data_IF_613191506823
#
_entry.id   IF_613191506823
#
_cell.length_a   1.000
_cell.length_b   1.000
_cell.length_c   1.000
_cell.angle_alpha   90.00
_cell.angle_beta   90.00
_cell.angle_gamma   90.00
#
_symmetry.space_group_name_H-M   'P 1'
#
loop_
_entity.id
_entity.type
_entity.pdbx_description
1 polymer ?
#
# COMPACT_ATOMS: atom_id res chain seq x y z
N UNK A 1 -18.85 -30.10 -12.14
CA UNK A 1 -18.91 -28.49 -11.63
C UNK A 1 -18.09 -28.31 -10.86
N UNK A 2 -17.41 -27.50 -10.54
CA UNK A 2 -15.99 -27.01 -9.57
C UNK A 2 -16.21 -26.96 -8.77
N UNK A 3 -15.70 -27.65 -7.42
CA UNK A 3 -15.86 -26.76 -6.61
C UNK A 3 -14.87 -25.73 -5.78
N UNK A 4 -15.76 -24.37 -5.98
CA UNK A 4 -15.46 -23.48 -5.57
C UNK A 4 -14.68 -23.47 -3.95
N UNK A 5 -13.89 -23.01 -3.89
CA UNK A 5 -13.31 -22.64 -2.84
C UNK A 5 -13.34 -21.77 -2.10
N UNK A 6 -14.11 -22.21 -0.55
CA UNK A 6 -14.28 -21.28 0.26
C UNK A 6 -13.65 -20.93 1.07
N UNK A 7 -13.47 -19.57 1.29
CA UNK A 7 -12.34 -18.71 2.36
C UNK A 7 -13.13 -18.09 3.59
N UNK A 8 -12.60 -17.62 4.26
CA UNK A 8 -13.32 -16.71 5.08
C UNK A 8 -13.01 -15.05 5.01
N UNK A 9 -11.66 -14.82 4.26
CA UNK A 9 -11.18 -13.73 3.44
C UNK A 9 -10.89 -13.82 2.23
N UNK A 10 -11.28 -12.94 1.46
CA UNK A 10 -10.62 -12.97 0.06
C UNK A 10 -9.66 -11.24 0.23
N UNK A 11 -8.52 -11.33 0.02
CA UNK A 11 -8.10 -9.79 0.15
C UNK A 11 -7.70 -9.90 -1.32
N UNK A 12 -8.04 -8.09 -2.07
CA UNK A 12 -8.16 -8.60 -3.51
C UNK A 12 -6.69 -7.11 -3.82
N UNK A 13 -5.79 -7.61 -4.06
CA UNK A 13 -4.39 -6.68 -4.22
C UNK A 13 -3.53 -7.08 -3.38
N UNK A 14 -2.38 -7.82 -4.03
CA UNK A 14 -1.01 -7.63 -2.68
C UNK A 14 0.20 -6.46 -2.68
N UNK A 15 -0.54 -5.36 -2.41
CA UNK A 15 -0.05 -4.08 -1.97
C UNK A 15 0.18 -4.02 -0.82
N UNK A 16 0.59 -3.07 -0.63
CA UNK A 16 1.27 -2.88 0.78
C UNK A 16 -0.10 -3.01 1.69
N UNK A 17 -1.39 -2.40 2.05
CA UNK A 17 -2.03 -3.12 3.09
C UNK A 17 -2.78 -4.74 2.83
N UNK A 18 -2.46 -5.02 1.24
CA UNK A 18 -3.18 -6.63 1.51
C UNK A 18 -1.97 -7.40 1.99
N UNK A 19 -0.94 -7.09 1.34
CA UNK A 19 0.19 -7.77 2.33
C UNK A 19 0.22 -7.88 3.71
N UNK A 20 -0.19 -6.82 4.45
CA UNK A 20 -0.19 -6.79 6.45
C UNK A 20 -1.57 -7.83 6.21
N UNK A 21 -2.27 -7.16 5.90
CA UNK A 21 -3.70 -8.07 6.16
C UNK A 21 -3.42 -9.62 6.37
N UNK A 22 -3.15 -9.67 4.66
CA UNK A 22 -3.03 -11.80 4.70
C UNK A 22 -2.30 -11.85 5.53
N UNK A 23 -1.08 -11.13 6.44
CA UNK A 23 -0.13 -11.74 7.02
C UNK A 23 -0.73 -11.74 8.56
N UNK A 24 -1.65 -10.50 9.07
CA UNK A 24 -2.18 -10.60 10.49
C UNK A 24 -3.29 -11.52 10.52
N UNK A 25 -4.50 -11.53 9.09
CA UNK A 25 -5.27 -12.41 9.34
C UNK A 25 -4.91 -13.84 9.10
N UNK A 26 -3.87 -14.66 9.02
CA UNK A 26 -4.06 -15.77 8.64
C UNK A 26 -2.57 -16.05 9.65
N UNK A 27 -2.22 -15.52 10.80
CA UNK A 27 -2.36 -15.65 12.29
C UNK A 27 -2.79 -16.25 12.89
N UNK A 28 -4.03 -16.11 12.49
CA UNK A 28 -5.20 -16.84 13.06
C UNK A 28 -5.47 -18.53 12.25
N UNK A 29 -4.73 -19.01 13.25
CA UNK A 29 -4.79 -20.12 12.42
C UNK A 29 -5.94 -21.15 11.58
N UNK A 30 -7.64 -20.65 12.12
CA UNK A 30 -8.78 -20.87 12.05
C UNK A 30 -9.56 -20.39 10.78
N UNK A 31 -9.14 -18.92 10.63
CA UNK A 31 -8.85 -18.30 9.42
C UNK A 31 -8.74 -18.88 7.70
N UNK A 32 -9.29 -19.03 7.21
CA UNK A 32 -9.12 -19.51 5.82
C UNK A 32 -8.53 -18.12 4.82
N UNK A 33 -7.60 -17.67 4.31
CA UNK A 33 -7.38 -16.18 3.39
C UNK A 33 -6.75 -16.78 2.11
N UNK A 34 -7.81 -15.99 1.38
CA UNK A 34 -6.95 -16.43 -0.09
C UNK A 34 -6.79 -14.58 -0.44
N UNK A 35 -5.30 -14.70 -0.98
CA UNK A 35 -4.95 -13.40 -1.38
C UNK A 35 -4.60 -13.14 -3.20
N UNK A 36 -5.32 -12.29 -3.97
CA UNK A 36 -5.16 -12.57 -5.16
C UNK A 36 -4.55 -11.21 -5.89
N UNK A 37 -3.66 -11.44 -6.56
CA UNK A 37 -2.34 -10.25 -7.02
C UNK A 37 -2.49 -10.62 -8.62
N UNK A 38 -2.69 -9.21 -9.23
CA UNK A 38 -2.83 -9.47 -10.94
C UNK A 38 -1.30 -9.22 -11.53
N UNK A 39 -0.35 -8.92 -11.02
CA UNK A 39 1.03 -9.22 -11.28
C UNK A 39 1.86 -10.63 -10.54
N UNK A 40 2.79 -10.66 -10.91
CA UNK A 40 3.34 -11.70 -10.82
C UNK A 40 4.14 -11.95 -8.94
N UNK A 41 5.39 -13.02 -8.87
CA UNK A 41 5.96 -12.98 -7.65
C UNK A 41 7.06 -11.94 -7.69
N UNK A 42 7.41 -11.46 -6.96
CA UNK A 42 8.65 -10.34 -6.79
C UNK A 42 9.74 -10.91 -6.89
N UNK A 43 10.48 -11.99 -8.05
CA UNK A 43 11.15 -12.67 -8.12
C UNK A 43 12.77 -11.97 -8.82
N UNK A 44 11.74 -10.92 -9.49
CA UNK A 44 13.03 -9.88 -10.61
C UNK A 44 13.95 -9.37 -9.52
N UNK A 45 15.17 -9.46 -9.85
CA UNK A 45 16.50 -8.55 -9.05
C UNK A 45 16.85 -7.39 -8.55
N UNK A 46 16.19 -6.79 -9.66
CA UNK A 46 16.01 -5.10 -9.26
C UNK A 46 15.12 -4.87 -8.38
N UNK A 47 13.68 -5.81 -7.97
CA UNK A 47 13.24 -5.04 -6.73
C UNK A 47 14.10 -5.36 -6.00
N UNK A 48 14.58 -5.88 -5.55
CA UNK A 48 15.66 -6.45 -4.34
C UNK A 48 16.90 -5.31 -4.29
N UNK A 49 17.17 -5.05 -5.21
CA UNK A 49 18.40 -4.00 -5.28
C UNK A 49 17.51 -2.35 -5.37
N UNK A 50 18.16 -1.84 -4.00
CA UNK A 50 17.43 -0.05 -4.32
C UNK A 50 17.99 0.50 -5.55
N UNK A 51 18.58 0.63 -6.22
CA UNK A 51 19.48 1.46 -7.32
C UNK A 51 18.27 1.06 -8.53
N UNK A 52 17.72 -0.36 -8.48
CA UNK A 52 17.07 -1.29 -9.94
C UNK A 52 16.03 0.07 -10.07
N UNK A 53 15.22 0.50 -9.01
CA UNK A 53 14.24 1.54 -9.33
C UNK A 53 14.04 2.18 -10.38
N UNK A 54 15.35 2.78 -11.21
CA UNK A 54 15.08 3.40 -13.12
C UNK A 54 15.04 2.18 -13.66
N UNK A 55 15.31 1.25 -13.74
CA UNK A 55 15.05 -0.06 -14.58
C UNK A 55 13.58 -0.60 -14.59
N UNK A 56 12.64 -0.71 -12.79
CA UNK A 56 11.61 -1.23 -12.78
C UNK A 56 10.50 -0.05 -13.29
N UNK A 57 11.03 1.33 -13.59
CA UNK A 57 9.77 2.16 -13.94
C UNK A 57 9.15 1.92 -15.06
N UNK A 58 9.93 1.67 -15.63
CA UNK A 58 9.52 0.94 -17.78
C UNK A 58 9.25 -0.51 -17.66
N UNK A 59 9.25 -1.37 -16.93
CA UNK A 59 9.21 -2.26 -17.07
C UNK A 59 7.41 -3.19 -16.88
N UNK A 60 7.41 -3.62 -18.24
CA UNK A 60 5.38 -4.04 -18.57
C UNK A 60 5.28 -5.05 -17.63
N UNK A 61 6.30 -6.01 -16.75
CA UNK A 61 5.40 -7.27 -16.47
C UNK A 61 5.09 -6.84 -14.97
N UNK A 62 6.10 -6.06 -14.51
CA UNK A 62 5.67 -5.47 -13.19
C UNK A 62 4.80 -3.62 -12.55
N UNK A 63 4.92 -3.49 -13.07
CA UNK A 63 4.12 -2.53 -13.59
C UNK A 63 2.52 -2.01 -14.05
N UNK A 64 2.16 -1.23 -14.08
CA UNK A 64 0.64 -0.77 -14.73
C UNK A 64 1.00 0.03 -15.85
N UNK A 65 2.05 1.25 -15.59
CA UNK A 65 2.31 2.26 -16.24
C UNK A 65 1.00 2.85 -16.71
N UNK A 66 0.68 3.23 -15.81
CA UNK A 66 -0.83 4.64 -16.01
C UNK A 66 -0.11 5.78 -16.37
N UNK A 67 -1.60 6.20 -16.94
CA UNK A 67 -1.33 7.84 -17.50
C UNK A 67 -2.07 8.44 -16.65
N UNK A 68 -2.03 9.74 -16.48
CA UNK A 68 -3.45 10.56 -15.90
C UNK A 68 -4.00 10.89 -17.21
N UNK A 69 -4.98 11.53 -16.74
CA UNK A 69 -5.79 12.11 -18.31
C UNK A 69 -4.70 13.80 -18.67
N UNK A 70 -5.59 14.48 -19.65
CA UNK A 70 -4.55 16.14 -20.17
C UNK A 70 -5.18 16.92 -18.92
N UNK A 71 -3.98 17.20 -18.63
CA UNK A 71 -3.88 18.22 -17.48
C UNK A 71 -3.60 19.45 -17.91
N UNK A 72 -4.93 20.32 -17.91
CA UNK A 72 -5.07 21.55 -18.62
C UNK A 72 -3.87 22.43 -18.06
N UNK A 73 -4.02 22.49 -16.50
CA UNK A 73 -2.81 23.06 -15.95
C UNK A 73 -1.57 23.21 -15.94
N UNK A 74 -1.34 21.38 -16.54
CA UNK A 74 0.13 21.94 -16.70
C UNK A 74 0.42 21.36 -18.59
N UNK A 75 -0.31 22.42 -19.04
CA UNK A 75 -0.14 22.82 -20.80
C UNK A 75 -0.61 21.31 -21.00
N UNK A 76 -1.37 21.24 -20.91
CA UNK A 76 -2.09 19.58 -21.73
C UNK A 76 -1.01 18.34 -21.46
N UNK A 77 -0.44 18.22 -20.68
CA UNK A 77 0.39 16.92 -20.04
C UNK A 77 -0.33 15.84 -19.89
N UNK A 78 -0.07 14.68 -20.21
CA UNK A 78 -0.25 13.26 -19.94
C UNK A 78 1.20 12.56 -18.68
N UNK A 79 0.79 12.92 -17.32
CA UNK A 79 1.89 12.05 -17.07
C UNK A 79 2.02 10.86 -16.21
N UNK A 80 3.39 10.56 -16.70
CA UNK A 80 3.32 8.77 -16.08
C UNK A 80 3.14 8.81 -14.76
N UNK A 81 2.32 7.56 -14.37
CA UNK A 81 1.91 7.68 -13.15
C UNK A 81 2.06 5.76 -13.00
N UNK A 82 3.34 5.41 -12.53
CA UNK A 82 3.85 4.48 -12.01
C UNK A 82 3.04 3.52 -11.02
N UNK A 83 2.38 2.02 -10.89
CA UNK A 83 1.74 1.55 -10.11
C UNK A 83 2.43 -0.07 -10.56
N UNK A 84 2.93 -0.42 -8.87
CA UNK A 84 3.68 -2.09 -8.88
C UNK A 84 2.24 -2.68 -9.54
N UNK A 85 2.30 -3.85 -10.27
CA UNK A 85 1.52 -5.02 -10.97
C UNK A 85 2.86 -6.50 -10.44
N UNK A 86 2.66 -6.64 -9.20
CA UNK A 86 3.67 -7.45 -8.52
C UNK A 86 3.87 -7.55 -7.11
N UNK A 87 4.04 -8.52 -6.29
CA UNK A 87 3.92 -8.91 -5.01
C UNK A 87 3.94 -7.79 -4.42
N UNK A 88 3.86 -7.10 -3.38
CA UNK A 88 4.37 -6.17 -2.81
C UNK A 88 3.65 -4.91 -3.40
N UNK A 89 3.09 -4.81 -4.19
CA UNK A 89 2.72 -4.06 -5.27
C UNK A 89 3.18 -2.33 -5.12
N UNK A 90 3.16 -1.41 -4.90
CA UNK A 90 4.06 -0.32 -5.15
C UNK A 90 5.05 0.20 -4.36
N UNK A 91 5.34 -0.83 -3.18
CA UNK A 91 6.48 -1.01 -2.25
C UNK A 91 7.39 -1.90 -3.12
N UNK A 92 7.36 -2.57 -3.90
CA UNK A 92 8.04 -3.47 -4.78
C UNK A 92 9.13 -2.53 -5.80
N UNK A 93 8.42 -0.92 -5.77
CA UNK A 93 8.78 -0.54 -7.26
C UNK A 93 9.15 1.12 -6.60
N UNK A 94 8.56 1.34 -5.69
CA UNK A 94 9.01 2.72 -4.84
C UNK A 94 10.46 3.43 -4.93
N UNK A 95 10.66 4.92 -4.62
CA UNK A 95 11.93 4.84 -3.79
C UNK A 95 12.10 4.68 -2.61
N UNK A 96 11.20 4.23 -2.05
CA UNK A 96 11.82 3.53 -0.68
C UNK A 96 11.59 4.74 0.25
N UNK A 97 11.67 5.91 0.25
CA UNK A 97 11.81 7.19 0.76
C UNK A 97 10.38 6.73 2.40
N UNK A 98 10.98 6.32 3.58
CA UNK A 98 9.93 6.61 4.34
C UNK A 98 9.35 7.61 5.17
N UNK A 99 8.19 7.55 5.26
CA UNK A 99 7.79 8.90 5.57
C UNK A 99 6.38 8.83 5.63
N UNK A 100 5.75 9.74 7.02
CA UNK A 100 4.41 9.65 7.43
C UNK A 100 3.53 10.90 7.10
N UNK A 101 2.46 10.71 6.94
CA UNK A 101 1.17 11.72 6.95
C UNK A 101 1.58 12.78 8.40
N UNK A 102 1.54 13.95 7.57
CA UNK A 102 1.37 15.01 9.03
C UNK A 102 0.30 14.86 10.12
N UNK A 103 0.74 14.72 11.10
CA UNK A 103 -0.55 14.52 12.43
C UNK A 103 -1.32 15.23 12.10
N UNK A 104 -1.66 16.80 11.58
CA UNK A 104 -2.74 17.34 11.24
C UNK A 104 -3.96 16.24 9.84
N UNK A 105 -2.88 15.70 9.37
CA UNK A 105 -3.85 14.30 8.15
C UNK A 105 -4.50 14.04 8.73
N UNK A 106 -3.87 13.42 10.07
CA UNK A 106 -4.79 12.36 10.37
C UNK A 106 -5.91 12.75 11.73
N UNK A 107 -5.36 13.92 12.18
CA UNK A 107 -6.59 14.67 13.35
C UNK A 107 -7.64 15.10 12.21
N UNK A 108 -7.70 15.67 10.75
CA UNK A 108 -8.38 15.74 10.06
C UNK A 108 -9.82 14.68 9.60
N UNK A 109 -9.13 13.15 9.56
CA UNK A 109 -9.29 12.38 9.22
C UNK A 109 -10.54 12.35 10.58
N UNK A 110 -9.89 11.99 11.41
CA UNK A 110 -10.61 11.69 12.79
C UNK A 110 -11.64 12.62 12.99
N UNK A 111 -11.91 14.13 12.72
CA UNK A 111 -12.62 15.06 12.96
C UNK A 111 -13.94 14.57 11.42
N UNK A 112 -13.45 14.16 10.31
CA UNK A 112 -14.55 13.44 9.45
C UNK A 112 -14.95 11.90 9.76
N UNK A 113 -14.26 11.00 10.44
CA UNK A 113 -14.78 9.84 10.85
C UNK A 113 -14.86 9.47 12.28
N UNK A 114 -14.30 9.03 12.32
CA UNK A 114 -13.85 8.54 14.51
C UNK A 114 -12.25 8.60 15.16
N UNK A 115 -12.62 9.30 16.19
CA UNK A 115 -10.88 9.22 17.14
C UNK A 115 -10.04 8.40 16.57
N UNK A 116 -10.16 7.14 16.36
CA UNK A 116 -9.66 5.73 16.25
C UNK A 116 -8.44 6.32 14.96
N UNK A 117 -8.70 7.45 14.13
CA UNK A 117 -8.12 7.73 12.90
C UNK A 117 -7.52 8.74 13.55
N UNK A 118 -7.42 9.76 14.58
CA UNK A 118 -6.27 10.77 14.96
C UNK A 118 -4.97 10.34 14.96
N UNK A 119 -3.64 11.35 15.06
CA UNK A 119 -2.28 10.73 14.79
C UNK A 119 -2.38 9.97 16.09
N UNK A 120 -2.82 10.40 17.10
CA UNK A 120 -2.52 9.42 18.42
C UNK A 120 -3.14 8.11 18.19
N UNK A 121 -4.51 7.73 17.56
CA UNK A 121 -4.87 6.42 17.64
C UNK A 121 -4.39 5.78 16.59
N UNK A 122 -3.67 6.32 15.51
CA UNK A 122 -2.74 5.60 14.39
C UNK A 122 -1.37 5.51 14.61
N UNK A 123 -0.92 6.36 15.73
CA UNK A 123 0.73 6.06 15.79
C UNK A 123 0.69 4.67 16.17
N UNK A 124 0.35 3.99 17.30
CA UNK A 124 0.84 2.22 17.57
C UNK A 124 0.68 1.88 16.61
N UNK A 125 -0.20 1.54 15.50
CA UNK A 125 -0.02 1.18 14.24
C UNK A 125 1.60 1.03 13.54
N UNK A 126 1.80 2.55 13.46
CA UNK A 126 2.93 2.77 12.68
C UNK A 126 4.55 2.17 13.70
N UNK A 127 4.54 2.25 14.99
CA UNK A 127 4.81 1.38 15.72
C UNK A 127 5.17 0.18 15.90
N UNK A 128 3.81 -0.67 15.93
CA UNK A 128 3.80 -1.95 15.65
C UNK A 128 4.06 -2.63 13.99
N UNK A 129 4.43 -1.79 12.73
CA UNK A 129 4.14 -2.10 11.92
C UNK A 129 5.91 -1.96 11.35
N UNK A 130 6.32 -0.66 11.85
CA UNK A 130 7.98 -0.92 12.17
C UNK A 130 9.32 -1.40 12.74
N UNK A 131 10.61 -1.24 12.33
CA UNK A 131 11.52 -1.86 12.97
C UNK A 131 12.51 -1.46 12.58
N UNK A 132 12.84 -0.27 13.17
CA UNK A 132 13.56 0.94 13.00
C UNK A 132 15.05 1.02 13.35
N UNK A 133 15.82 1.24 12.44
CA UNK A 133 17.09 0.65 12.54
C UNK A 133 18.13 2.50 12.51
N UNK A 134 17.41 3.24 12.19
CA UNK A 134 17.86 4.54 12.24
C UNK A 134 18.45 5.85 13.17
N UNK A 135 18.22 6.88 12.95
CA UNK A 135 18.56 8.09 13.63
C UNK A 135 17.32 8.55 13.67
N UNK A 136 16.46 9.17 15.21
CA UNK A 136 15.09 9.79 15.38
C UNK A 136 14.97 9.86 16.76
N UNK A 137 13.26 10.62 17.20
CA UNK A 137 13.01 10.50 18.21
C UNK A 137 12.23 9.05 18.90
N UNK A 138 12.72 8.63 19.93
CA UNK A 138 12.50 6.60 20.06
C UNK A 138 10.92 6.74 20.45
N UNK A 139 10.32 8.14 20.73
CA UNK A 139 8.34 7.94 21.06
C UNK A 139 7.94 7.95 19.70
N UNK A 140 8.26 8.20 18.94
CA UNK A 140 7.99 7.81 17.61
C UNK A 140 8.11 6.66 16.49
N UNK A 141 9.49 5.61 16.91
CA UNK A 141 9.93 4.74 16.44
C UNK A 141 9.30 3.17 16.98
N UNK A 142 9.66 2.47 16.50
CA UNK A 142 9.07 0.79 16.69
C UNK A 142 9.98 0.09 16.62
N UNK A 143 10.28 -1.04 17.02
CA UNK A 143 11.44 -1.90 16.90
C UNK A 143 10.62 -2.92 16.84
N UNK A 144 11.32 -4.12 15.86
CA UNK A 144 11.05 -5.26 16.03
C UNK A 144 9.65 -5.90 14.95
N UNK A 145 9.10 -4.81 14.49
CA UNK A 145 8.07 -4.96 14.00
C UNK A 145 8.33 -5.30 12.43
N UNK A 146 7.69 -5.69 11.53
CA UNK A 146 8.12 -6.21 10.05
C UNK A 146 8.44 -5.69 8.99
N UNK A 147 8.42 -4.39 8.99
CA UNK A 147 9.20 -3.57 8.45
C UNK A 147 10.32 -2.31 8.94
N UNK A 148 11.76 -3.16 8.22
CA UNK A 148 12.78 -2.84 8.61
C UNK A 148 13.03 -0.99 7.86
N UNK A 149 13.54 -0.07 8.30
CA UNK A 149 13.70 1.32 8.20
C UNK A 149 15.00 1.50 8.47
N UNK A 150 15.62 2.00 8.00
CA UNK A 150 17.17 2.29 8.41
C UNK A 150 17.93 3.68 7.27
N UNK A 151 18.78 4.08 7.95
CA UNK A 151 19.62 5.62 7.11
C UNK A 151 19.97 5.36 6.24
N UNK A 152 19.82 6.00 5.13
CA UNK A 152 20.96 6.01 4.34
C UNK A 152 22.20 5.40 4.33
N UNK A 153 22.26 4.36 3.57
CA UNK A 153 23.94 4.12 4.00
C UNK A 153 24.57 4.61 3.19
N UNK A 154 24.37 4.66 1.96
CA UNK A 154 25.54 6.13 0.95
C UNK A 154 24.58 7.44 0.94
N UNK A 155 25.27 7.92 1.04
CA UNK A 155 24.71 9.67 0.53
C UNK A 155 25.70 10.01 -0.51
N UNK A 156 25.26 10.53 -1.66
CA UNK A 156 25.39 11.40 -2.98
C UNK A 156 26.14 12.72 -2.28
N UNK A 157 27.10 12.74 -3.05
CA UNK A 157 28.13 14.53 -1.71
C UNK A 157 27.55 15.57 -2.64
N UNK A 158 26.52 15.84 -3.30
CA UNK A 158 26.34 16.95 -3.23
C UNK A 158 24.68 16.84 -2.87
N UNK A 159 24.04 15.64 -1.87
CA UNK A 159 23.21 15.77 -0.73
C UNK A 159 22.91 16.62 0.40
N UNK A 160 24.42 16.38 0.51
CA UNK A 160 24.71 17.14 2.26
C UNK A 160 24.78 18.75 1.56
N UNK A 161 25.33 19.43 0.41
CA UNK A 161 25.28 20.62 0.39
C UNK A 161 23.82 20.90 -0.20
N UNK A 162 22.98 20.60 -0.45
CA UNK A 162 21.48 20.77 -1.08
C UNK A 162 20.96 21.16 0.23
N UNK A 163 21.07 19.95 1.50
CA UNK A 163 20.93 20.54 2.97
C UNK A 163 21.09 21.33 3.57
N UNK A 164 22.64 22.10 3.39
CA UNK A 164 22.91 22.89 3.83
C UNK A 164 22.23 24.07 3.06
N UNK A 165 22.41 24.29 2.13
CA UNK A 165 21.93 25.38 1.28
C UNK A 165 20.37 25.73 1.45
N UNK A 166 19.72 24.63 2.16
CA UNK A 166 18.03 24.95 2.29
C UNK A 166 17.68 25.49 3.65
N UNK A 167 19.08 24.93 4.70
CA UNK A 167 19.44 25.59 5.62
C UNK A 167 20.00 26.98 5.97
N UNK A 168 20.80 27.48 4.85
CA UNK A 168 20.91 28.59 5.08
C UNK A 168 20.56 29.79 4.12
N UNK A 169 18.90 28.79 3.74
CA UNK A 169 17.75 29.82 2.81
C UNK A 169 16.70 30.14 4.21
N UNK A 170 16.91 29.52 5.03
CA UNK A 170 16.07 29.45 6.61
C UNK A 170 15.38 28.37 6.61
N UNK A 171 15.20 27.38 6.18
CA UNK A 171 14.48 26.08 6.35
C UNK A 171 15.70 25.22 7.55
N UNK A 172 14.31 25.26 8.75
CA UNK A 172 14.50 24.57 9.80
C UNK A 172 15.57 22.85 9.27
N UNK A 173 16.57 22.37 10.12
CA UNK A 173 17.26 21.15 9.92
C UNK A 173 16.46 20.16 10.08
N UNK A 174 16.16 19.35 9.70
CA UNK A 174 15.36 17.94 10.22
C UNK A 174 15.92 16.75 10.08
N UNK A 175 16.02 15.86 11.53
CA UNK A 175 17.41 14.99 11.35
C UNK A 175 15.90 13.56 11.60
N UNK A 176 14.33 13.83 11.49
CA UNK A 176 13.36 12.77 11.60
C UNK A 176 12.10 13.50 10.91
N UNK A 177 11.98 13.17 9.71
CA UNK A 177 10.55 13.53 9.24
C UNK A 177 8.94 12.79 9.78
N UNK A 178 9.70 11.97 10.71
CA UNK A 178 8.65 10.94 11.66
C UNK A 178 8.42 11.41 12.60
N UNK A 179 9.10 11.85 13.14
CA UNK A 179 9.35 12.68 14.73
C UNK A 179 8.50 13.65 15.58
N UNK A 180 8.37 14.31 16.05
CA UNK A 180 7.38 15.50 16.61
C UNK A 180 7.59 16.66 15.74
N UNK A 181 8.10 16.73 14.84
CA UNK A 181 8.29 18.07 13.30
C UNK A 181 8.64 17.37 11.91
N UNK A 182 7.76 17.64 11.79
CA UNK A 182 7.62 17.19 10.19
C UNK A 182 8.43 18.25 9.29
N UNK A 183 8.09 19.36 9.67
CA UNK A 183 8.89 20.40 8.16
C UNK A 183 10.53 20.77 8.21
N UNK A 184 10.71 20.87 7.48
CA UNK A 184 12.40 21.49 7.25
C UNK A 184 12.94 20.62 6.27
N UNK A 185 14.41 20.67 6.09
CA UNK A 185 15.12 20.36 5.00
C UNK A 185 16.06 18.95 6.13
N UNK A 186 16.72 17.83 5.41
CA UNK A 186 16.60 16.72 5.89
C UNK A 186 16.86 15.38 5.00
N UNK A 187 17.26 14.26 5.66
CA UNK A 187 17.46 12.96 5.05
C UNK A 187 16.33 12.09 4.98
N UNK A 188 15.90 11.38 4.16
CA UNK A 188 15.05 10.66 4.45
C UNK A 188 15.42 9.51 4.71
N UNK A 189 15.02 9.20 5.61
CA UNK A 189 14.69 7.73 6.29
C UNK A 189 14.26 6.51 5.26
N UNK A 190 14.81 4.87 4.59
CA UNK A 190 14.19 4.22 3.89
C UNK A 190 14.05 3.12 4.29
N UNK A 191 12.85 2.68 3.29
CA UNK A 191 12.35 0.88 4.08
C UNK A 191 13.43 0.06 3.32
N UNK A 192 14.36 -0.39 4.03
CA UNK A 192 15.42 -1.44 3.32
C UNK A 192 15.79 -2.23 4.61
N UNK A 193 16.92 -2.88 4.25
CA UNK A 193 17.06 -4.08 5.70
C UNK A 193 18.55 -4.42 4.78
N UNK A 194 19.74 -4.42 5.47
CA UNK A 194 21.05 -4.08 5.12
C UNK A 194 21.34 -4.84 3.73
N UNK A 195 20.94 -2.81 3.24
CA UNK A 195 20.86 -2.48 1.79
C UNK A 195 20.09 -2.97 0.50
N UNK A 196 19.37 -3.82 1.27
CA UNK A 196 18.14 -4.28 0.28
C UNK A 196 16.70 -3.73 0.40
N UNK A 197 15.63 -3.99 0.02
CA UNK A 197 14.94 -3.28 -0.55
C UNK A 197 13.91 -4.36 0.83
N UNK A 198 13.33 -3.45 1.77
CA UNK A 198 12.19 -4.11 2.24
C UNK A 198 10.98 -3.71 2.10
N UNK A 199 10.43 -4.83 0.80
CA UNK A 199 8.95 -4.17 0.47
C UNK A 199 7.96 -4.84 1.28
N UNK A 200 6.28 -4.40 1.24
CA UNK A 200 6.05 -4.63 1.77
C UNK A 200 5.54 -6.71 1.95
N UNK A 201 5.65 -7.11 0.44
CA UNK A 201 5.90 -8.49 0.15
C UNK A 201 7.55 -8.99 1.16
N UNK A 202 7.88 -8.78 1.18
CA UNK A 202 9.64 -8.90 2.12
C UNK A 202 9.16 -8.66 3.80
N UNK A 203 8.52 -7.76 4.13
CA UNK A 203 8.06 -7.32 5.08
C UNK A 203 7.40 -8.21 5.89
N UNK A 204 5.94 -8.79 5.40
CA UNK A 204 4.89 -9.13 5.92
C UNK A 204 4.36 -10.78 5.04
N UNK A 205 4.66 -10.80 3.39
CA UNK A 205 4.30 -11.90 2.86
C UNK A 205 5.70 -13.22 2.99
N UNK A 206 6.63 -12.72 2.82
CA UNK A 206 7.36 -13.96 3.05
C UNK A 206 7.58 -14.48 4.64
N UNK A 207 7.50 -13.66 5.69
CA UNK A 207 7.28 -15.24 7.01
C UNK A 207 5.89 -15.58 6.88
N UNK A 208 4.70 -14.85 5.95
CA UNK A 208 3.92 -15.92 6.37
C UNK A 208 3.36 -16.70 5.42
N UNK A 209 4.16 -16.49 4.11
CA UNK A 209 3.47 -17.69 2.74
C UNK A 209 3.65 -19.25 3.31
N UNK A 210 4.36 -19.76 3.92
CA UNK A 210 4.16 -21.14 4.74
C UNK A 210 3.02 -21.60 5.65
N UNK A 211 1.99 -20.87 5.58
CA UNK A 211 0.59 -20.88 6.38
C UNK A 211 0.23 -21.29 5.58
N UNK A 212 -0.37 -22.71 6.04
CA UNK A 212 -1.32 -23.54 5.61
C UNK A 212 -2.98 -22.88 5.37
N UNK A 213 -3.47 -22.04 6.24
CA UNK A 213 -4.37 -21.14 6.24
C UNK A 213 -4.14 -20.07 5.41
N UNK A 214 -2.91 -20.03 4.65
CA UNK A 214 -2.46 -18.57 4.02
C UNK A 214 -2.19 -18.93 2.18
N UNK A 215 -3.79 -18.92 1.09
CA UNK A 215 -3.19 -18.76 -0.39
C UNK A 215 -2.95 -17.73 -0.94
N UNK A 216 -2.19 -17.60 -1.28
CA UNK A 216 -1.20 -16.74 -2.20
C UNK A 216 -1.42 -16.71 -3.66
N UNK A 217 -2.05 -16.44 -4.26
CA UNK A 217 -2.52 -16.12 -6.09
C UNK A 217 -2.26 -15.37 -6.59
N UNK A 218 -1.22 -14.92 -7.37
CA UNK A 218 -0.40 -14.39 -8.38
C UNK A 218 -0.74 -14.21 -10.26
N UNK A 219 -0.77 -13.85 -10.95
CA UNK A 219 -1.45 -13.44 -11.96
C UNK A 219 -2.66 -13.77 -12.22
N UNK A 220 -3.72 -13.22 -11.26
CA UNK A 220 -5.13 -13.10 -11.10
C UNK A 220 -5.55 -12.01 -11.12
N UNK A 221 -6.13 -11.56 -12.16
CA UNK A 221 -6.77 -10.06 -12.33
C UNK A 221 -8.56 -10.46 -11.97
N UNK A 222 -8.53 -9.59 -10.16
CA UNK A 222 -10.06 -9.37 -10.10
C UNK A 222 -10.78 -8.67 -11.16
N UNK A 223 -12.03 -9.15 -11.70
CA UNK A 223 -12.63 -9.03 -12.93
C UNK A 223 -13.81 -8.30 -11.88
N UNK A 224 -14.25 -8.96 -10.85
CA UNK A 224 -15.86 -8.60 -10.09
C UNK A 224 -15.96 -8.95 -8.90
N UNK A 225 -16.63 -8.10 -8.02
CA UNK A 225 -16.68 -8.48 -6.59
C UNK A 225 -18.48 -9.29 -6.96
N UNK A 226 -18.52 -10.29 -6.22
CA UNK A 226 -19.53 -11.15 -6.44
C UNK A 226 -20.68 -10.58 -5.41
N UNK A 227 -21.92 -9.64 -5.43
CA UNK A 227 -22.64 -9.83 -4.23
C UNK A 227 -23.89 -10.56 -4.51
N UNK A 228 -24.37 -10.54 -3.20
CA UNK A 228 -25.33 -11.29 -2.99
C UNK A 228 -26.35 -11.03 -1.72
N UNK A 229 -27.57 -10.21 -2.04
CA UNK A 229 -28.50 -9.95 -0.93
C UNK A 229 -28.03 -8.65 -0.29
N UNK A 230 -26.91 -8.07 -0.91
CA UNK A 230 -26.76 -6.75 -0.47
C UNK A 230 -25.19 -7.05 0.34
N UNK A 231 -24.29 -8.32 -0.01
CA UNK A 231 -23.09 -8.50 0.53
C UNK A 231 -22.10 -8.93 -0.40
N UNK A 232 -20.87 -8.68 0.10
CA UNK A 232 -20.05 -9.21 -0.94
C UNK A 232 -19.82 -10.69 -0.50
N UNK A 233 -20.09 -11.96 -1.61
CA UNK A 233 -20.08 -12.87 -1.33
C UNK A 233 -18.87 -13.92 -1.71
N UNK A 234 -17.99 -12.98 -2.48
CA UNK A 234 -16.72 -13.45 -3.61
C UNK A 234 -16.32 -12.68 -4.91
N UNK A 235 -15.51 -13.50 -4.88
CA UNK A 235 -14.55 -12.67 -6.26
C UNK A 235 -14.85 -13.60 -7.09
N UNK A 236 -15.12 -12.41 -8.67
CA UNK A 236 -14.68 -13.46 -9.64
C UNK A 236 -13.31 -12.94 -10.73
N UNK A 237 -12.29 -13.77 -11.11
CA UNK A 237 -11.17 -13.04 -11.27
C UNK A 237 -10.44 -13.70 -12.55
N UNK A 238 -9.39 -13.44 -13.43
CA UNK A 238 -8.66 -14.35 -14.50
C UNK A 238 -7.83 -14.39 -14.30
N UNK A 239 -7.17 -15.74 -14.30
CA UNK A 239 -6.55 -16.29 -14.42
C UNK A 239 -5.83 -17.02 -15.60
N UNK A 240 -4.98 -17.10 -16.21
CA UNK A 240 -4.36 -17.19 -17.55
C UNK A 240 -5.78 -16.87 -18.75
N UNK A 241 -6.09 -17.77 -19.29
CA UNK A 241 -7.47 -16.94 -20.31
C UNK A 241 -8.62 -17.64 -19.43
N UNK A 242 -8.52 -18.28 -18.43
CA UNK A 242 -9.62 -18.91 -17.50
C UNK A 242 -10.35 -17.72 -16.44
N UNK A 243 -11.61 -17.83 -16.63
CA UNK A 243 -12.47 -16.97 -15.52
C UNK A 243 -12.76 -17.96 -14.37
N UNK A 244 -12.44 -17.59 -13.00
CA UNK A 244 -12.14 -18.51 -11.62
C UNK A 244 -13.46 -17.42 -10.68
N UNK A 245 -13.58 -17.91 -9.51
CA UNK A 245 -14.32 -17.66 -9.01
C UNK A 245 -14.01 -18.10 -7.86
N UNK A 246 -14.16 -17.26 -6.28
CA UNK A 246 -13.63 -17.48 -5.17
C UNK A 246 -14.73 -16.95 -4.29
N UNK A 247 -15.11 -18.10 -3.09
CA UNK A 247 -16.40 -17.36 -2.35
C UNK A 247 -15.93 -16.94 -0.61
N UNK A 248 -16.32 -15.59 -0.20
CA UNK A 248 -16.05 -15.42 0.92
C UNK A 248 -17.17 -15.89 2.00
N UNK A 249 -16.44 -16.23 3.00
CA UNK A 249 -17.59 -16.67 4.35
C UNK A 249 -18.41 -15.39 4.78
N UNK A 250 -17.38 -14.36 4.78
CA UNK A 250 -17.14 -13.60 5.88
C UNK A 250 -16.95 -12.10 5.08
N UNK A 251 -15.91 -11.75 5.08
CA UNK A 251 -15.46 -10.49 3.84
C UNK A 251 -14.43 -10.85 2.14
N UNK A 252 -15.10 -9.58 1.62
CA UNK A 252 -13.49 -9.52 0.50
C UNK A 252 -12.99 -8.14 0.95
N UNK A 253 -11.73 -7.87 1.15
CA UNK A 253 -10.94 -6.63 1.20
C UNK A 253 -10.33 -6.62 0.43
N UNK A 254 -10.61 -5.14 -0.22
CA UNK A 254 -9.91 -4.03 -1.22
C UNK A 254 -9.10 -3.44 -1.10
N UNK A 255 -7.84 -4.02 -1.25
CA UNK A 255 -6.88 -3.92 -1.32
C UNK A 255 -6.15 -3.59 -2.54
N UNK A 256 -6.92 -3.31 -3.98
CA UNK A 256 -5.96 -3.06 -5.49
C UNK A 256 -5.84 -1.55 -5.48
N UNK A 257 -5.80 -1.17 -4.51
CA UNK A 257 -5.21 0.77 -4.78
C UNK A 257 -6.61 1.64 -5.47
N UNK A 258 -6.22 2.38 -5.73
CA UNK A 258 -7.58 3.99 -5.90
C UNK A 258 -8.07 3.58 -7.22
N UNK A 259 -7.09 3.15 -8.47
CA UNK A 259 -7.74 3.12 -9.50
C UNK A 259 -9.08 2.41 -9.80
N UNK A 260 -8.68 0.76 -8.87
CA UNK A 260 -9.67 -0.54 -8.98
C UNK A 260 -10.84 -0.28 -8.23
N UNK A 261 -10.73 0.95 -7.19
CA UNK A 261 -12.38 1.38 -6.54
C UNK A 261 -13.03 2.24 -7.32
N UNK A 262 -12.52 3.35 -8.02
CA UNK A 262 -13.10 3.82 -8.88
C UNK A 262 -13.61 3.23 -10.37
N UNK A 263 -13.05 2.00 -10.94
CA UNK A 263 -13.69 1.20 -11.77
C UNK A 263 -14.84 0.28 -11.60
N UNK A 264 -14.84 0.17 -10.69
CA UNK A 264 -16.23 -1.18 -9.96
C UNK A 264 -17.16 -0.57 -9.40
N UNK A 265 -17.72 0.73 -9.29
CA UNK A 265 -18.93 1.52 -9.48
C UNK A 265 -19.13 1.61 -10.74
N UNK A 266 -18.66 2.15 -12.09
CA UNK A 266 -19.22 1.96 -13.49
C UNK A 266 -19.51 0.96 -13.94
N UNK A 267 -18.96 -0.54 -13.85
CA UNK A 267 -19.16 -1.36 -14.65
C UNK A 267 -20.98 -2.27 -14.15
N UNK A 268 -21.51 -1.77 -13.16
CA UNK A 268 -23.00 -1.95 -13.14
C UNK A 268 -23.58 -0.88 -12.64
N UNK A 269 -24.75 -0.56 -13.15
CA UNK A 269 -25.90 0.75 -12.87
C UNK A 269 -26.51 0.65 -11.54
N UNK A 270 -25.36 -0.04 -10.41
CA UNK A 270 -25.68 -0.01 -9.03
C UNK A 270 -25.32 1.21 -8.68
N UNK A 271 -26.09 2.67 -8.18
CA UNK A 271 -26.39 3.17 -6.74
C UNK A 271 -25.31 2.60 -6.24
N UNK A 272 -24.55 3.83 -5.52
CA UNK A 272 -23.34 3.74 -4.65
C UNK A 272 -23.82 2.76 -3.36
N UNK A 273 -23.30 1.94 -3.33
CA UNK A 273 -22.85 0.61 -2.43
C UNK A 273 -22.81 1.47 -0.94
N UNK A 274 -23.99 1.70 -0.48
CA UNK A 274 -24.17 1.68 1.13
C UNK A 274 -23.54 0.38 1.70
N UNK A 275 -22.60 0.14 2.28
CA UNK A 275 -22.58 -1.08 2.89
C UNK A 275 -22.57 -0.70 4.36
N UNK A 276 -24.33 -0.84 4.98
CA UNK A 276 -23.84 -1.24 6.34
C UNK A 276 -22.87 -1.88 6.91
N UNK A 277 -21.44 -1.72 6.61
CA UNK A 277 -20.56 -2.55 7.49
C UNK A 277 -20.79 -2.10 9.35
N UNK A 278 -20.72 -3.30 10.31
CA UNK A 278 -20.14 -3.02 11.28
C UNK A 278 -19.14 -1.62 11.49
N UNK A 279 -19.97 -1.14 12.55
CA UNK A 279 -18.39 0.26 12.68
C UNK A 279 -16.89 0.10 12.51
N UNK A 280 -16.56 -0.17 11.50
CA UNK A 280 -14.90 -0.40 11.04
C UNK A 280 -14.49 -0.39 9.76
N UNK A 281 -15.06 0.06 8.73
CA UNK A 281 -14.85 0.34 7.33
C UNK A 281 -15.40 1.39 6.62
N UNK A 282 -15.38 2.44 6.60
CA UNK A 282 -16.08 3.65 6.35
C UNK A 282 -15.29 3.41 5.15
N UNK A 283 -15.44 3.13 3.81
CA UNK A 283 -14.85 3.84 2.72
C UNK A 283 -15.47 5.07 2.37
N UNK A 284 -14.17 5.94 2.35
CA UNK A 284 -14.13 7.38 1.77
C UNK A 284 -14.95 7.52 -0.03
N UNK A 285 -15.71 7.82 -0.17
CA UNK A 285 -16.23 8.38 -1.81
C UNK A 285 -15.76 10.01 -1.31
N UNK A 286 -14.82 10.00 -2.40
CA UNK A 286 -15.08 11.33 -3.02
C UNK A 286 -16.28 11.86 -3.67
N UNK A 287 -17.01 12.73 -2.84
CA UNK A 287 -18.05 13.61 -3.09
C UNK A 287 -17.36 14.24 -4.85
N UNK A 288 -18.24 14.69 -5.64
CA UNK A 288 -18.10 15.07 -6.69
C UNK A 288 -17.77 17.21 -6.37
N UNK A 289 -16.66 17.70 -5.88
CA UNK A 289 -16.58 19.14 -6.32
C UNK A 289 -15.37 19.45 -5.28
N UNK A 290 -13.86 20.29 -5.89
CA UNK A 290 -13.58 20.90 -5.85
C UNK A 290 -12.43 20.70 -4.77
N UNK A 291 -11.26 20.48 -5.46
CA UNK A 291 -9.98 21.43 -5.55
C UNK A 291 -10.13 22.16 -6.24
N UNK A 292 -10.01 23.62 -5.66
CA UNK A 292 -10.11 24.82 -5.87
C UNK A 292 -9.03 25.18 -5.15
N UNK A 293 -7.92 25.87 -5.64
CA UNK A 293 -6.56 26.83 -5.54
C UNK A 293 -5.31 25.47 -4.43
#
# INVERSE_FOLDING_TARGET
MSRTAAYDYIIVGAGSAGCVLAHRLSAHRELRVLLIEAGGADRHPMIHMPAGIALLAGNRRINWRYRTESEPELGGRRLYWPRGKVLGGSSSINAMCYTRGHARDYDEWAALTTAAWSYAGVLPYFLRGEDHHGSGEEAYHGHGGPLSVEDLKFRNPLTPVFVEAGVAAGLPRNHDFNGARQEGVGFYQVTQRNGRRCSAATAYLAPARHRANLTIRTECLAMRILIAGGKATGVEFRHAEQLEAAQAAREVLLCAGTKWSCTSGRSSGASALRTKAPASATLLTPGPERVRK
#
